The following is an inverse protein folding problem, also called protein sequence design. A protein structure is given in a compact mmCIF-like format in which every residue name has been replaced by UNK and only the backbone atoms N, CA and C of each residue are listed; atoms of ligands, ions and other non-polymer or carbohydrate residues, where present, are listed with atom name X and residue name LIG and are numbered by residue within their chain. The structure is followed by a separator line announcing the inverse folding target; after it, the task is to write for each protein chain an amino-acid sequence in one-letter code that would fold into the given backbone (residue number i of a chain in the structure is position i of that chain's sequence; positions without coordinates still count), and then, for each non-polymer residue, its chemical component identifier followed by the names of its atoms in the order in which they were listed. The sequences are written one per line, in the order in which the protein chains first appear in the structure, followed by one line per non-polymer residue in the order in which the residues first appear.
data_IF_654153243528
#
_entry.id   IF_654153243528
#
_cell.length_a   1.000
_cell.length_b   1.000
_cell.length_c   1.000
_cell.angle_alpha   90.00
_cell.angle_beta   90.00
_cell.angle_gamma   90.00
#
_symmetry.space_group_name_H-M   'P 1'
#
loop_
_entity.id
_entity.type
_entity.pdbx_description
1 polymer ?
#
# COMPACT_ATOMS: atom_id res chain seq x y z
N UNK A 1 116.33 -41.62 -50.70
CA UNK A 1 116.78 -43.66 -50.06
C UNK A 1 117.43 -43.69 -50.97
N UNK A 2 118.95 -43.94 -50.60
CA UNK A 2 119.68 -45.44 -51.19
C UNK A 2 119.60 -45.63 -52.55
N UNK A 3 120.55 -45.62 -53.19
CA UNK A 3 121.87 -46.83 -53.10
C UNK A 3 122.95 -46.28 -54.21
N UNK A 4 124.20 -46.56 -53.42
CA UNK A 4 125.47 -47.43 -54.66
C UNK A 4 125.96 -45.90 -55.38
N UNK A 5 127.49 -45.31 -55.28
CA UNK A 5 128.10 -46.14 -54.79
C UNK A 5 129.03 -47.81 -55.10
N UNK A 6 129.09 -47.55 -55.94
CA UNK A 6 129.57 -49.23 -56.50
C UNK A 6 130.93 -49.09 -57.54
N UNK A 7 132.16 -49.82 -57.32
CA UNK A 7 133.15 -49.79 -58.63
C UNK A 7 134.14 -48.25 -58.73
N UNK A 8 134.83 -48.33 -57.84
CA UNK A 8 137.16 -48.44 -58.40
C UNK A 8 137.40 -49.62 -58.40
N UNK A 9 137.69 -49.63 -59.59
CA UNK A 9 138.91 -50.87 -59.84
C UNK A 9 140.44 -50.93 -60.11
N UNK A 10 141.10 -50.80 -58.59
CA UNK A 10 142.22 -50.98 -58.14
C UNK A 10 143.80 -50.91 -59.48
N UNK A 11 144.22 -49.82 -59.96
CA UNK A 11 144.98 -49.55 -60.81
C UNK A 11 146.40 -50.62 -60.37
N UNK A 12 146.64 -51.27 -61.03
CA UNK A 12 147.95 -52.09 -60.45
C UNK A 12 149.00 -51.18 -61.23
N UNK A 13 150.46 -51.12 -60.65
CA UNK A 13 151.27 -50.49 -61.10
C UNK A 13 152.70 -51.58 -60.73
N UNK A 14 152.71 -52.26 -62.32
CA UNK A 14 153.94 -53.16 -62.33
C UNK A 14 154.62 -52.48 -63.25
N UNK A 15 156.17 -52.13 -62.78
CA UNK A 15 157.44 -52.25 -63.47
C UNK A 15 157.49 -52.68 -64.67
N UNK A 16 158.45 -52.28 -65.43
CA UNK A 16 158.64 -53.34 -66.80
C UNK A 16 159.71 -54.41 -66.85
N UNK A 17 160.08 -54.75 -67.76
CA UNK A 17 161.13 -55.48 -68.38
C UNK A 17 160.62 -55.74 -70.37
N UNK A 18 161.40 -55.60 -70.93
CA UNK A 18 162.00 -56.17 -71.59
C UNK A 18 161.37 -55.60 -73.30
N UNK A 19 161.69 -54.42 -74.00
CA UNK A 19 161.75 -54.57 -75.33
C UNK A 19 161.70 -52.70 -75.62
N UNK A 20 162.76 -52.77 -76.41
CA UNK A 20 162.66 -51.20 -76.70
C UNK A 20 162.06 -51.20 -77.96
N UNK A 21 160.53 -50.70 -78.12
CA UNK A 21 160.00 -50.61 -79.14
C UNK A 21 160.45 -49.38 -79.75
N UNK A 22 161.13 -49.40 -81.36
CA UNK A 22 161.47 -48.51 -82.32
C UNK A 22 159.77 -47.53 -82.44
N UNK A 23 159.65 -46.70 -81.61
CA UNK A 23 158.46 -45.56 -81.68
C UNK A 23 158.54 -44.82 -83.42
N UNK A 24 157.23 -45.61 -83.96
CA UNK A 24 156.77 -45.19 -85.17
C UNK A 24 156.82 -43.80 -85.24
N UNK A 25 157.54 -43.34 -86.23
CA UNK A 25 157.54 -41.68 -86.58
C UNK A 25 156.41 -41.07 -86.67
N UNK A 26 155.72 -40.63 -85.14
CA UNK A 26 154.96 -39.46 -84.72
C UNK A 26 154.62 -38.38 -85.89
N UNK A 27 154.03 -38.37 -86.83
CA UNK A 27 153.59 -37.43 -87.78
C UNK A 27 152.44 -36.43 -86.93
N UNK A 28 153.39 -35.60 -86.08
CA UNK A 28 152.63 -34.51 -84.96
C UNK A 28 152.07 -34.04 -85.71
N UNK A 29 151.86 -33.56 -86.59
CA UNK A 29 151.15 -32.18 -87.28
C UNK A 29 149.80 -33.18 -87.81
N UNK A 30 149.83 -34.19 -87.90
CA UNK A 30 148.53 -34.95 -88.39
C UNK A 30 147.54 -35.10 -87.07
N UNK A 31 148.33 -35.63 -85.76
CA UNK A 31 147.42 -35.28 -84.78
C UNK A 31 146.73 -34.21 -84.26
N UNK A 32 147.53 -33.51 -84.14
CA UNK A 32 146.87 -31.79 -84.12
C UNK A 32 145.81 -31.24 -85.40
N UNK A 33 145.99 -31.77 -86.73
CA UNK A 33 145.10 -31.50 -87.33
C UNK A 33 143.78 -32.46 -87.05
N UNK A 34 143.81 -33.34 -86.63
CA UNK A 34 142.94 -34.54 -86.13
C UNK A 34 142.01 -33.92 -84.67
N UNK A 35 142.62 -33.60 -83.89
CA UNK A 35 141.97 -33.10 -83.12
C UNK A 35 141.25 -31.46 -83.48
N UNK A 36 141.94 -30.34 -84.32
CA UNK A 36 140.89 -29.38 -84.77
C UNK A 36 140.06 -29.76 -85.50
N UNK A 37 140.27 -30.97 -86.21
CA UNK A 37 138.64 -31.43 -86.63
C UNK A 37 137.45 -31.87 -85.98
N UNK A 38 137.88 -32.56 -84.78
CA UNK A 38 137.45 -33.04 -83.68
C UNK A 38 136.81 -31.89 -82.98
N UNK A 39 137.45 -30.97 -82.76
CA UNK A 39 136.87 -30.11 -82.01
C UNK A 39 135.98 -29.10 -82.91
N UNK A 40 136.20 -28.63 -83.78
CA UNK A 40 135.32 -27.90 -85.16
C UNK A 40 133.99 -28.77 -85.38
N UNK A 41 134.19 -30.25 -85.37
CA UNK A 41 133.04 -30.73 -85.41
C UNK A 41 132.02 -30.90 -84.76
N UNK A 42 132.48 -31.15 -83.23
CA UNK A 42 132.23 -30.90 -81.91
C UNK A 42 131.01 -29.83 -82.21
N UNK A 43 131.94 -28.42 -82.47
CA UNK A 43 131.46 -27.14 -82.30
C UNK A 43 130.39 -26.83 -83.29
N UNK A 44 130.25 -27.62 -84.01
CA UNK A 44 129.29 -27.54 -85.37
C UNK A 44 128.10 -28.21 -85.14
N UNK A 45 128.15 -29.27 -84.12
CA UNK A 45 127.14 -29.84 -83.63
C UNK A 45 126.25 -29.31 -82.53
N UNK A 46 127.33 -28.55 -81.90
CA UNK A 46 127.12 -27.84 -80.57
C UNK A 46 125.99 -26.64 -81.21
N UNK A 47 126.31 -26.24 -82.23
CA UNK A 47 125.76 -25.03 -83.12
C UNK A 47 124.22 -25.38 -83.82
N UNK A 48 124.68 -26.52 -84.41
CA UNK A 48 123.18 -27.15 -85.03
C UNK A 48 122.47 -27.44 -83.75
N UNK A 49 122.94 -28.51 -82.50
CA UNK A 49 122.05 -28.13 -81.16
C UNK A 49 121.34 -26.84 -80.42
N UNK A 50 121.82 -26.19 -80.42
CA UNK A 50 121.70 -24.61 -80.56
C UNK A 50 120.74 -23.75 -81.54
N UNK A 51 120.79 -24.03 -83.11
CA UNK A 51 119.96 -23.59 -83.68
C UNK A 51 118.44 -24.70 -83.60
N UNK A 52 118.67 -26.23 -83.92
CA UNK A 52 117.55 -26.76 -83.34
C UNK A 52 116.51 -26.56 -82.08
N UNK A 53 117.05 -26.27 -81.19
CA UNK A 53 116.60 -25.64 -80.10
C UNK A 53 116.18 -24.50 -79.93
N UNK A 54 116.34 -23.66 -80.43
CA UNK A 54 115.71 -22.22 -80.78
C UNK A 54 114.95 -22.14 -81.48
N UNK A 55 114.94 -23.29 -82.71
CA UNK A 55 113.75 -23.51 -83.84
C UNK A 55 112.55 -23.89 -82.93
N UNK A 56 112.49 -24.74 -82.04
CA UNK A 56 111.85 -25.83 -81.31
C UNK A 56 111.35 -24.71 -80.57
N UNK A 57 112.00 -23.86 -79.50
CA UNK A 57 111.50 -23.23 -78.97
C UNK A 57 110.57 -21.65 -79.70
N UNK A 58 110.99 -21.30 -80.79
CA UNK A 58 110.73 -20.40 -81.55
C UNK A 58 108.95 -20.91 -82.07
N UNK A 59 109.07 -22.30 -82.23
CA UNK A 59 107.76 -22.88 -82.75
C UNK A 59 106.99 -22.84 -81.44
N UNK A 60 107.19 -23.62 -80.54
CA UNK A 60 106.34 -23.32 -79.19
C UNK A 60 105.75 -22.18 -78.67
N UNK A 61 106.86 -21.19 -78.87
CA UNK A 61 106.44 -19.77 -78.52
C UNK A 61 104.96 -19.23 -79.67
N UNK A 62 105.28 -19.49 -81.01
CA UNK A 62 104.45 -19.31 -81.93
C UNK A 62 103.19 -20.21 -81.56
N UNK A 63 103.25 -21.48 -81.31
CA UNK A 63 102.11 -22.16 -80.78
C UNK A 63 101.23 -21.99 -79.78
N UNK A 64 101.93 -21.48 -78.32
CA UNK A 64 101.00 -21.10 -77.34
C UNK A 64 100.69 -19.29 -77.61
N UNK A 65 101.36 -18.72 -78.34
CA UNK A 65 100.77 -17.34 -78.74
C UNK A 65 99.35 -17.51 -79.73
N UNK A 66 99.27 -18.90 -80.43
CA UNK A 66 98.00 -18.59 -81.78
C UNK A 66 96.96 -19.40 -80.36
N UNK A 67 97.17 -20.28 -79.43
CA UNK A 67 96.28 -20.82 -78.51
C UNK A 67 95.78 -19.91 -77.88
N UNK A 68 96.91 -18.90 -77.38
CA UNK A 68 96.22 -17.94 -76.05
C UNK A 68 95.62 -16.56 -77.64
N UNK A 69 95.39 -16.55 -78.55
CA UNK A 69 94.64 -16.21 -79.36
C UNK A 69 93.29 -16.41 -79.62
N UNK A 70 93.25 -17.70 -79.61
CA UNK A 70 92.15 -18.49 -79.67
C UNK A 70 91.40 -18.79 -78.93
N UNK A 71 91.68 -18.71 -77.19
CA UNK A 71 91.34 -19.08 -76.20
C UNK A 71 89.88 -17.15 -76.02
N UNK A 72 91.17 -16.38 -76.51
CA UNK A 72 90.69 -14.59 -76.35
C UNK A 72 89.62 -14.44 -76.77
N UNK A 73 89.89 -15.14 -78.52
CA UNK A 73 88.45 -14.97 -79.61
C UNK A 73 87.24 -15.45 -78.73
N UNK A 74 87.43 -17.26 -78.47
CA UNK A 74 86.00 -17.57 -77.64
C UNK A 74 85.97 -17.07 -76.33
N UNK A 75 86.50 -16.76 -75.08
CA UNK A 75 86.31 -15.83 -74.07
C UNK A 75 85.43 -14.82 -74.13
N UNK A 76 85.55 -13.98 -75.53
CA UNK A 76 85.23 -12.74 -76.14
C UNK A 76 83.92 -13.38 -76.31
N UNK A 77 83.73 -13.73 -77.37
CA UNK A 77 82.24 -14.65 -77.96
C UNK A 77 81.37 -14.75 -76.82
N UNK A 78 81.90 -16.05 -75.76
CA UNK A 78 81.16 -16.38 -74.49
C UNK A 78 80.68 -15.07 -73.65
N UNK A 79 81.29 -14.11 -73.45
CA UNK A 79 80.88 -13.02 -72.44
C UNK A 79 79.96 -12.34 -73.43
N UNK A 80 80.15 -11.79 -74.56
CA UNK A 80 78.77 -11.26 -75.63
C UNK A 80 78.08 -12.28 -75.83
N UNK A 81 78.04 -13.27 -75.71
CA UNK A 81 76.70 -14.06 -75.85
C UNK A 81 75.89 -13.75 -74.18
N UNK A 82 76.83 -14.58 -72.78
CA UNK A 82 76.33 -13.69 -72.08
C UNK A 82 75.70 -12.68 -71.73
N UNK A 83 76.26 -11.28 -72.50
CA UNK A 83 76.09 -10.06 -72.05
C UNK A 83 74.32 -9.83 -72.64
N UNK A 84 74.38 -10.37 -74.06
CA UNK A 84 73.27 -10.48 -74.50
C UNK A 84 72.14 -11.36 -73.81
N UNK A 85 72.05 -11.93 -72.89
CA UNK A 85 71.32 -12.58 -72.60
C UNK A 85 71.11 -11.95 -71.23
N UNK A 86 72.18 -11.21 -70.27
CA UNK A 86 71.96 -10.40 -69.01
C UNK A 86 70.89 -9.40 -69.50
N UNK A 87 71.18 -8.92 -70.85
CA UNK A 87 70.65 -7.50 -71.30
C UNK A 87 68.92 -7.95 -71.33
N UNK A 88 68.64 -9.33 -72.00
CA UNK A 88 67.21 -9.55 -72.36
C UNK A 88 66.46 -10.00 -71.14
N UNK A 89 67.28 -10.62 -70.22
CA UNK A 89 66.78 -11.05 -69.04
C UNK A 89 66.28 -9.59 -67.96
N UNK A 90 67.32 -9.02 -67.83
CA UNK A 90 66.91 -7.46 -67.33
C UNK A 90 65.73 -6.79 -68.14
N UNK A 91 65.12 -7.01 -69.40
CA UNK A 91 64.72 -5.94 -70.55
C UNK A 91 63.34 -6.69 -69.81
N UNK A 92 63.46 -8.31 -70.03
CA UNK A 92 62.19 -9.05 -69.70
C UNK A 92 61.38 -8.52 -68.19
N UNK A 93 62.72 -8.06 -67.15
CA UNK A 93 62.28 -8.53 -65.82
C UNK A 93 61.51 -7.21 -65.77
N UNK A 94 62.15 -6.29 -65.98
CA UNK A 94 61.44 -4.39 -66.57
C UNK A 94 59.87 -4.49 -66.92
N UNK A 95 59.35 -5.37 -68.05
CA UNK A 95 58.23 -5.38 -68.56
C UNK A 95 57.97 -6.24 -67.40
N UNK A 96 57.90 -7.43 -66.86
CA UNK A 96 57.27 -7.94 -66.26
C UNK A 96 56.59 -7.32 -64.35
N UNK A 97 57.84 -5.93 -64.57
CA UNK A 97 57.67 -5.28 -62.98
C UNK A 97 56.89 -4.57 -63.21
N UNK A 98 56.67 -3.52 -64.79
CA UNK A 98 55.52 -2.56 -65.24
C UNK A 98 54.47 -3.15 -65.61
N UNK A 99 54.29 -4.57 -66.05
CA UNK A 99 53.17 -5.46 -65.92
C UNK A 99 52.31 -5.28 -65.04
N UNK A 100 52.92 -6.00 -63.48
CA UNK A 100 52.21 -5.92 -62.44
C UNK A 100 52.59 -4.50 -61.71
N UNK A 101 52.86 -3.88 -61.46
CA UNK A 101 52.41 -2.03 -61.17
C UNK A 101 51.48 -1.81 -61.84
N UNK A 102 51.05 -1.89 -63.44
CA UNK A 102 50.26 -1.60 -63.93
C UNK A 102 48.82 -2.37 -63.56
N UNK A 103 48.85 -3.66 -63.26
CA UNK A 103 47.73 -4.78 -62.75
C UNK A 103 47.28 -5.00 -61.40
N UNK A 104 48.59 -3.75 -60.32
CA UNK A 104 48.17 -3.80 -58.97
C UNK A 104 47.42 -2.28 -58.92
N UNK A 105 47.89 -1.14 -60.13
CA UNK A 105 47.30 0.13 -59.85
C UNK A 105 45.90 -0.36 -60.21
N UNK A 106 45.64 -0.96 -61.56
CA UNK A 106 43.92 -0.88 -61.67
C UNK A 106 43.19 -1.97 -60.49
N UNK A 107 43.76 -2.69 -60.19
CA UNK A 107 42.95 -3.87 -59.09
C UNK A 107 42.51 -2.05 -57.62
N UNK A 108 43.61 -1.49 -57.73
CA UNK A 108 43.58 -0.30 -56.87
C UNK A 108 42.63 0.66 -56.77
N UNK A 109 42.56 1.27 -58.18
CA UNK A 109 41.51 1.94 -58.59
C UNK A 109 40.19 1.22 -58.64
N UNK A 110 40.03 0.01 -59.24
CA UNK A 110 38.39 -0.45 -58.80
C UNK A 110 38.38 -0.46 -57.22
N UNK A 111 38.97 -0.69 -56.70
CA UNK A 111 38.45 -1.12 -54.97
C UNK A 111 38.19 0.15 -54.52
N UNK A 112 38.93 1.38 -55.32
CA UNK A 112 38.66 2.61 -54.41
C UNK A 112 37.01 3.14 -55.28
N UNK A 113 36.91 3.17 -56.27
CA UNK A 113 35.86 3.30 -56.82
C UNK A 113 34.72 2.08 -56.07
N UNK A 114 34.78 1.28 -55.87
CA UNK A 114 33.74 0.46 -55.30
C UNK A 114 33.72 0.71 -54.21
N UNK A 115 34.41 1.24 -53.18
CA UNK A 115 34.46 1.74 -51.97
C UNK A 115 33.77 3.16 -52.11
N UNK A 116 33.86 3.90 -52.72
CA UNK A 116 33.52 5.02 -52.75
C UNK A 116 32.10 5.01 -53.34
N UNK A 117 31.38 3.74 -53.78
CA UNK A 117 30.10 3.66 -54.45
C UNK A 117 28.83 3.24 -53.19
N UNK A 118 29.78 2.03 -52.34
CA UNK A 118 29.49 1.66 -51.01
C UNK A 118 28.94 2.66 -50.26
N UNK A 119 30.15 3.76 -50.09
CA UNK A 119 29.32 4.68 -49.12
C UNK A 119 28.73 6.10 -49.70
N UNK A 120 28.43 5.71 -51.16
CA UNK A 120 27.47 7.22 -51.43
C UNK A 120 25.80 6.34 -51.53
N UNK A 121 25.72 4.92 -51.20
CA UNK A 121 24.86 4.29 -51.21
C UNK A 121 24.10 3.99 -50.07
N UNK A 122 25.52 3.87 -49.20
CA UNK A 122 25.08 4.05 -47.85
C UNK A 122 24.72 5.22 -47.16
N UNK A 123 25.41 6.55 -47.66
CA UNK A 123 24.94 7.83 -47.04
C UNK A 123 23.31 8.07 -48.00
N UNK A 124 22.94 7.63 -48.98
CA UNK A 124 21.68 8.20 -49.50
C UNK A 124 20.64 7.45 -49.20
N UNK A 125 20.85 5.85 -48.22
CA UNK A 125 20.02 5.47 -47.74
C UNK A 125 19.51 5.69 -46.32
N UNK A 126 20.63 6.30 -45.59
CA UNK A 126 20.97 6.89 -44.32
C UNK A 126 19.86 7.87 -44.46
N UNK A 127 20.22 9.20 -45.50
CA UNK A 127 19.29 9.87 -45.90
C UNK A 127 17.60 9.73 -46.13
N UNK A 128 17.75 8.94 -46.57
CA UNK A 128 15.96 8.42 -47.10
C UNK A 128 15.71 7.87 -45.88
N UNK A 129 15.95 7.44 -45.30
CA UNK A 129 15.73 6.52 -44.21
C UNK A 129 15.33 7.62 -42.53
N UNK A 130 16.18 9.14 -42.61
CA UNK A 130 15.80 10.00 -42.07
C UNK A 130 14.80 10.72 -42.15
N UNK A 131 14.51 10.72 -43.79
CA UNK A 131 13.32 11.66 -44.51
C UNK A 131 12.67 10.93 -44.12
N UNK A 132 12.29 9.77 -44.43
CA UNK A 132 11.40 9.08 -44.20
C UNK A 132 10.41 8.82 -42.58
N UNK A 133 11.34 8.68 -41.63
CA UNK A 133 11.36 8.85 -39.99
C UNK A 133 11.12 10.14 -39.73
N UNK A 134 11.39 11.47 -40.24
CA UNK A 134 10.51 13.18 -40.03
C UNK A 134 9.88 13.19 -40.40
N UNK A 135 9.03 12.78 -41.57
CA UNK A 135 7.69 12.54 -42.43
C UNK A 135 7.07 12.02 -41.35
N UNK A 136 7.30 10.80 -40.49
CA UNK A 136 6.36 10.04 -40.00
C UNK A 136 6.14 10.86 -38.42
N UNK A 137 7.32 11.20 -38.03
CA UNK A 137 7.24 12.31 -36.89
C UNK A 137 6.11 13.38 -36.99
N UNK A 138 6.30 14.25 -38.31
CA UNK A 138 5.24 15.36 -38.42
C UNK A 138 4.01 14.68 -38.39
N UNK A 139 3.84 13.85 -39.43
CA UNK A 139 2.21 13.33 -39.05
C UNK A 139 2.05 12.94 -37.91
N UNK A 140 2.83 11.98 -36.76
CA UNK A 140 2.33 11.69 -35.73
C UNK A 140 1.52 12.79 -34.87
N UNK A 141 3.02 13.97 -35.01
CA UNK A 141 2.53 15.21 -34.24
C UNK A 141 1.07 15.77 -34.32
N UNK A 142 0.63 15.82 -36.26
CA UNK A 142 -0.48 16.53 -36.46
C UNK A 142 -1.72 15.34 -36.14
N UNK A 143 -1.75 14.10 -35.99
CA UNK A 143 -2.50 13.20 -35.56
C UNK A 143 -2.94 13.95 -33.94
N UNK A 144 -1.69 13.44 -33.22
CA UNK A 144 -2.40 13.88 -32.07
C UNK A 144 -2.32 15.57 -30.96
N UNK A 145 -2.61 16.38 -32.39
CA UNK A 145 -2.80 17.82 -32.22
C UNK A 145 -4.54 18.17 -32.77
N UNK A 146 -4.83 17.32 -33.68
CA UNK A 146 -6.39 16.89 -33.72
C UNK A 146 -6.93 16.11 -32.83
N UNK A 147 -6.68 14.88 -32.65
CA UNK A 147 -7.06 14.41 -30.97
C UNK A 147 -7.12 15.23 -29.90
N UNK A 148 -5.94 16.23 -29.43
CA UNK A 148 -6.30 16.71 -28.94
C UNK A 148 -7.28 18.13 -28.94
N UNK A 149 -7.03 18.67 -30.12
CA UNK A 149 -8.54 19.25 -30.49
C UNK A 149 -9.98 18.46 -30.64
N UNK A 150 -10.37 17.44 -30.88
CA UNK A 150 -11.36 16.67 -30.42
C UNK A 150 -11.64 16.56 -29.16
N UNK A 151 -10.81 15.76 -28.39
CA UNK A 151 -10.52 15.63 -27.16
C UNK A 151 -11.08 17.18 -26.41
N UNK A 152 -10.43 18.48 -26.10
CA UNK A 152 -11.31 19.60 -25.92
C UNK A 152 -12.45 19.91 -26.10
N UNK A 153 -13.01 19.72 -27.48
CA UNK A 153 -14.10 19.67 -27.86
C UNK A 153 -15.68 18.92 -26.79
N UNK A 154 -14.89 17.78 -27.33
CA UNK A 154 -15.69 16.66 -26.27
C UNK A 154 -15.90 16.95 -24.81
N UNK A 155 -14.98 17.34 -24.40
CA UNK A 155 -14.74 18.03 -22.20
C UNK A 155 -15.26 18.88 -22.29
N UNK A 156 -15.13 20.24 -23.65
CA UNK A 156 -16.34 21.13 -23.13
C UNK A 156 -17.53 20.98 -23.43
N UNK A 157 -18.23 19.76 -24.32
CA UNK A 157 -19.84 19.47 -24.67
C UNK A 157 -20.13 18.44 -23.18
N UNK A 158 -19.19 18.06 -22.72
CA UNK A 158 -19.72 17.32 -21.61
C UNK A 158 -19.96 18.21 -20.14
N UNK A 159 -18.68 19.25 -20.08
CA UNK A 159 -19.07 20.08 -19.18
C UNK A 159 -20.20 20.80 -18.80
N UNK A 160 -20.70 21.53 -20.30
CA UNK A 160 -21.94 22.00 -20.70
C UNK A 160 -23.35 21.17 -20.09
N UNK A 161 -23.08 19.98 -20.05
CA UNK A 161 -24.05 19.23 -19.98
C UNK A 161 -24.52 18.93 -18.66
N UNK A 162 -23.15 19.22 -17.59
CA UNK A 162 -23.51 18.62 -16.37
C UNK A 162 -23.90 20.26 -15.88
N UNK A 163 -23.19 20.92 -16.30
CA UNK A 163 -23.84 22.68 -16.01
C UNK A 163 -25.20 23.01 -15.98
N UNK A 164 -25.58 22.65 -17.06
CA UNK A 164 -27.21 22.57 -17.73
C UNK A 164 -28.02 21.58 -16.27
N UNK A 165 -27.70 20.36 -15.99
CA UNK A 165 -28.53 19.46 -15.22
C UNK A 165 -28.34 20.47 -13.51
N UNK A 166 -27.11 20.26 -13.21
CA UNK A 166 -26.60 21.51 -12.04
C UNK A 166 -27.34 22.39 -11.82
N UNK A 167 -28.13 23.46 -12.53
CA UNK A 167 -28.51 24.48 -12.40
C UNK A 167 -30.25 24.30 -12.21
N UNK A 168 -30.69 23.23 -13.20
CA UNK A 168 -31.83 22.48 -13.22
C UNK A 168 -32.16 21.70 -11.52
N UNK A 169 -31.07 21.24 -11.16
CA UNK A 169 -31.20 20.69 -10.02
C UNK A 169 -31.08 21.69 -8.76
N UNK A 170 -30.34 22.70 -9.01
CA UNK A 170 -30.63 23.49 -7.91
C UNK A 170 -31.88 24.65 -8.13
N UNK A 171 -32.25 24.95 -8.92
CA UNK A 171 -33.43 25.31 -9.12
C UNK A 171 -34.74 24.30 -8.62
N UNK A 172 -35.16 23.25 -8.91
CA UNK A 172 -35.34 22.33 -8.33
C UNK A 172 -35.54 22.18 -6.56
N UNK A 173 -34.30 22.10 -6.07
CA UNK A 173 -34.36 21.96 -4.82
C UNK A 173 -34.49 23.43 -3.97
N UNK A 174 -34.15 24.85 -4.70
CA UNK A 174 -34.93 26.07 -4.39
C UNK A 174 -36.19 26.18 -4.71
N UNK A 175 -37.29 25.53 -5.35
CA UNK A 175 -38.51 25.51 -5.71
C UNK A 175 -39.50 24.43 -3.93
N UNK A 176 -38.44 23.51 -4.10
CA UNK A 176 -39.17 22.67 -2.79
C UNK A 176 -38.76 23.29 -1.70
N UNK A 177 -37.92 23.98 -1.24
CA UNK A 177 -37.45 24.53 -0.02
C UNK A 177 -38.63 25.88 -0.40
N UNK A 178 -38.97 26.37 -1.08
CA UNK A 178 -40.06 27.60 -0.47
C UNK A 178 -41.17 27.01 -0.37
N UNK A 179 -41.56 25.51 -1.12
CA UNK A 179 -43.06 24.64 -0.34
C UNK A 179 -42.73 24.56 0.86
N UNK A 180 -42.06 24.04 1.36
CA UNK A 180 -41.65 22.69 2.21
C UNK A 180 -41.66 23.85 4.07
N UNK A 181 -40.88 25.43 3.18
CA UNK A 181 -40.97 26.70 4.17
C UNK A 181 -42.26 27.10 4.23
N UNK A 182 -43.08 27.18 3.27
CA UNK A 182 -44.66 27.54 2.96
C UNK A 182 -45.56 26.62 3.98
N UNK A 183 -44.85 24.89 4.08
CA UNK A 183 -45.78 24.14 4.79
C UNK A 183 -45.54 24.42 6.31
N UNK A 184 -44.60 24.62 6.85
CA UNK A 184 -43.73 24.81 8.01
C UNK A 184 -45.04 26.15 8.65
N UNK A 185 -44.57 27.09 7.62
CA UNK A 185 -45.00 28.17 8.43
C UNK A 185 -46.60 28.35 8.41
N UNK A 186 -47.39 27.35 7.72
CA UNK A 186 -49.14 27.10 7.69
C UNK A 186 -49.14 26.44 9.02
N UNK A 187 -48.57 25.12 8.92
CA UNK A 187 -48.36 24.16 10.15
C UNK A 187 -48.36 25.16 11.53
N UNK A 188 -47.36 26.11 11.51
CA UNK A 188 -46.97 26.66 12.68
C UNK A 188 -48.38 27.57 12.87
N UNK A 189 -49.15 27.51 12.01
CA UNK A 189 -50.16 29.24 12.49
C UNK A 189 -51.30 28.51 12.67
N UNK A 190 -51.34 26.46 12.47
CA UNK A 190 -52.49 26.48 12.82
C UNK A 190 -52.25 25.55 14.04
N UNK A 191 -50.78 25.41 15.07
CA UNK A 191 -50.88 25.18 15.84
C UNK A 191 -51.00 26.67 16.81
N UNK A 192 -50.34 27.83 16.79
CA UNK A 192 -50.44 28.85 17.49
C UNK A 192 -52.37 29.40 17.38
N UNK A 193 -52.98 29.17 16.60
CA UNK A 193 -54.43 29.08 16.71
C UNK A 193 -55.01 28.29 17.45
N UNK A 194 -54.69 26.64 17.38
CA UNK A 194 -55.65 25.59 18.42
C UNK A 194 -54.89 25.94 19.92
N UNK A 195 -53.11 26.44 19.88
CA UNK A 195 -53.09 26.83 21.55
C UNK A 195 -53.34 27.72 21.95
N UNK A 196 -54.31 28.84 21.20
CA UNK A 196 -54.45 30.03 22.03
C UNK A 196 -56.28 29.37 22.25
N UNK A 197 -57.01 29.11 20.97
CA UNK A 197 -58.05 28.13 21.48
C UNK A 197 -58.37 27.49 22.53
N UNK A 198 -57.02 26.81 22.78
CA UNK A 198 -56.96 26.12 24.33
C UNK A 198 -56.81 27.05 25.67
N UNK A 199 -56.13 27.81 25.02
CA UNK A 199 -55.91 29.07 26.50
C UNK A 199 -57.49 29.47 26.69
N UNK A 200 -57.63 29.94 25.30
CA UNK A 200 -59.36 30.81 25.68
C UNK A 200 -60.37 29.72 26.80
N UNK A 201 -60.43 28.60 25.38
CA UNK A 201 -61.48 27.51 26.62
C UNK A 201 -61.07 26.90 28.25
N UNK A 202 -59.73 26.91 28.64
CA UNK A 202 -59.26 26.83 29.96
C UNK A 202 -59.55 28.24 30.88
N UNK A 203 -59.13 29.42 30.07
CA UNK A 203 -59.43 30.66 30.65
C UNK A 203 -61.60 30.84 31.34
N UNK A 204 -62.18 30.58 30.08
CA UNK A 204 -63.98 30.08 30.37
C UNK A 204 -64.09 29.47 31.06
N UNK A 205 -63.47 28.47 31.34
CA UNK A 205 -63.98 26.96 32.14
C UNK A 205 -63.61 27.70 33.76
N UNK A 206 -62.32 28.17 34.05
CA UNK A 206 -61.67 27.89 35.16
C UNK A 206 -63.16 29.54 34.91
N UNK A 207 -63.44 30.46 34.59
CA UNK A 207 -64.74 31.43 35.36
C UNK A 207 -65.62 31.15 35.55
N UNK A 208 -66.17 30.27 35.13
CA UNK A 208 -67.59 29.09 35.11
C UNK A 208 -67.61 28.50 36.41
N UNK A 209 -66.09 27.97 36.89
CA UNK A 209 -66.30 27.45 38.19
C UNK A 209 -66.32 28.45 39.51
N UNK A 210 -65.48 28.90 39.01
CA UNK A 210 -65.18 30.32 40.35
C UNK A 210 -66.66 30.86 40.46
N UNK A 211 -67.80 31.32 39.08
CA UNK A 211 -69.24 31.71 39.48
C UNK A 211 -70.12 30.83 40.14
N UNK A 212 -69.71 29.72 39.75
CA UNK A 212 -70.68 28.39 40.25
C UNK A 212 -70.32 27.98 41.49
N UNK A 213 -68.94 28.32 42.23
CA UNK A 213 -68.80 28.45 43.52
C UNK A 213 -69.23 29.42 44.60
N UNK A 214 -69.20 30.24 43.61
CA UNK A 214 -70.36 31.66 44.87
C UNK A 214 -71.62 31.18 44.98
N UNK A 215 -72.27 30.07 44.64
CA UNK A 215 -73.87 29.67 44.93
C UNK A 215 -74.14 29.05 45.37
N UNK A 216 -73.08 27.89 45.96
CA UNK A 216 -73.28 26.73 46.81
C UNK A 216 -72.70 27.49 47.99
N UNK A 217 -73.55 27.29 49.24
CA UNK A 217 -73.37 27.95 50.74
C UNK A 217 -72.74 26.78 51.72
N UNK A 218 -71.32 26.25 51.03
CA UNK A 218 -70.76 25.49 51.89
C UNK A 218 -70.89 25.74 53.61
N UNK A 219 -71.06 27.15 53.90
CA UNK A 219 -71.35 27.85 55.08
C UNK A 219 -72.30 26.55 55.63
N UNK A 220 -73.46 26.42 55.21
CA UNK A 220 -74.81 25.72 55.67
C UNK A 220 -74.72 24.67 56.13
N UNK A 221 -73.67 24.18 55.62
CA UNK A 221 -73.65 22.50 56.00
C UNK A 221 -72.64 22.41 57.11
N UNK A 222 -71.51 23.57 57.12
CA UNK A 222 -70.99 23.63 58.47
C UNK A 222 -71.34 23.42 59.54
N UNK A 223 -72.24 24.75 59.57
CA UNK A 223 -73.25 24.90 60.78
C UNK A 223 -74.67 23.68 61.54
N UNK A 224 -74.69 22.89 60.61
CA UNK A 224 -75.49 21.91 61.13
C UNK A 224 -74.67 20.93 61.41
N UNK A 225 -73.65 20.26 61.07
CA UNK A 225 -72.92 18.75 61.72
C UNK A 225 -72.28 19.53 62.73
N UNK A 226 -71.77 20.85 63.14
CA UNK A 226 -71.51 21.35 64.51
C UNK A 226 -73.09 21.50 65.27
N UNK A 227 -74.18 21.68 65.30
CA UNK A 227 -75.15 21.33 66.03
C UNK A 227 -75.39 20.05 66.47
N UNK A 228 -75.16 19.33 65.43
CA UNK A 228 -75.55 17.89 65.91
C UNK A 228 -74.83 17.25 66.81
N UNK A 229 -73.12 17.84 66.39
CA UNK A 229 -72.42 17.12 67.31
C UNK A 229 -71.96 17.60 68.71
N UNK A 230 -72.94 18.83 68.93
CA UNK A 230 -73.39 19.42 70.55
C UNK A 230 -74.35 18.63 71.20
N UNK A 231 -75.42 18.25 70.38
CA UNK A 231 -76.22 17.56 70.69
C UNK A 231 -75.73 16.33 70.91
N UNK A 232 -74.70 14.98 70.48
CA UNK A 232 -74.15 14.04 70.66
C UNK A 232 -73.60 13.77 71.64
N UNK A 233 -72.67 15.33 72.48
CA UNK A 233 -71.95 15.54 73.46
C UNK A 233 -73.09 15.95 74.63
N UNK A 234 -73.77 16.58 74.22
CA UNK A 234 -75.38 17.01 75.61
C UNK A 234 -75.66 15.36 76.24
N UNK A 235 -76.18 14.14 75.17
CA UNK A 235 -76.77 13.34 75.50
C UNK A 235 -75.70 12.11 75.84
N UNK A 236 -74.36 12.37 75.55
CA UNK A 236 -73.59 11.60 76.68
C UNK A 236 -73.38 12.15 77.94
N UNK A 237 -73.37 13.54 78.23
CA UNK A 237 -73.11 13.79 79.70
C UNK A 237 -74.52 13.25 80.22
N UNK A 238 -75.52 13.15 79.66
CA UNK A 238 -76.89 13.22 80.28
C UNK A 238 -76.55 11.52 80.83
N UNK A 239 -76.59 10.41 79.78
CA UNK A 239 -76.00 9.07 80.07
C UNK A 239 -75.35 8.67 81.21
N UNK A 240 -73.88 9.53 80.98
CA UNK A 240 -73.11 9.37 82.31
C UNK A 240 -73.68 9.89 83.37
N UNK A 241 -74.21 10.68 83.51
CA UNK A 241 -74.88 11.43 84.85
C UNK A 241 -76.07 10.29 85.30
N UNK A 242 -76.67 9.50 84.43
CA UNK A 242 -77.77 8.63 84.86
C UNK A 242 -77.27 7.68 85.10
N UNK A 243 -76.20 7.17 84.24
CA UNK A 243 -75.10 5.60 84.67
C UNK A 243 -74.44 5.68 86.14
N UNK A 244 -74.34 6.99 86.66
CA UNK A 244 -73.62 7.08 87.68
C UNK A 244 -74.73 7.07 89.13
N UNK A 245 -76.06 7.48 88.81
CA UNK A 245 -77.32 7.74 89.55
C UNK A 245 -77.86 6.20 89.96
N UNK A 246 -77.90 5.42 88.92
CA UNK A 246 -78.54 3.25 88.29
C UNK A 246 -76.97 3.33 89.58
N UNK A 247 -75.53 3.23 88.86
CA UNK A 247 -75.20 2.88 90.01
C UNK A 247 -74.73 3.22 92.03
N UNK A 248 -74.91 4.54 91.34
CA UNK A 248 -75.36 4.67 92.90
C UNK A 248 -76.57 4.10 93.81
N UNK A 249 -77.61 3.42 93.13
CA UNK A 249 -78.62 3.29 93.46
C UNK A 249 -78.52 1.90 94.11
N UNK A 250 -77.89 0.71 92.79
CA UNK A 250 -77.66 -0.37 93.30
C UNK A 250 -76.64 -0.81 94.41
N UNK A 251 -75.88 0.24 95.00
CA UNK A 251 -74.92 0.22 96.09
C UNK A 251 -75.57 0.45 97.46
N UNK A 252 -76.72 1.28 97.65
CA UNK A 252 -77.91 1.82 98.60
C UNK A 252 -78.99 0.98 99.11
N UNK A 253 -79.46 -0.36 97.89
CA UNK A 253 -80.68 -0.72 98.24
C UNK A 253 -80.52 -2.31 98.59
N UNK A 254 -80.71 -2.44 99.85
CA UNK A 254 -80.53 -3.85 100.20
C UNK A 254 -81.37 -4.79 99.79
N UNK A 255 -82.33 -4.55 99.44
CA UNK A 255 -83.62 -5.40 98.87
C UNK A 255 -84.41 -5.85 98.18
N UNK A 256 -83.80 -5.14 96.89
CA UNK A 256 -83.11 -5.35 95.63
C UNK A 256 -82.64 -6.84 94.99
N UNK A 257 -83.94 -7.52 93.74
CA UNK A 257 -83.74 -8.71 93.38
C UNK A 257 -82.31 -8.99 92.90
N UNK A 258 -81.52 -9.66 93.36
CA UNK A 258 -80.25 -9.45 92.63
C UNK A 258 -80.21 -10.28 91.58
N UNK A 259 -80.69 -11.49 90.43
CA UNK A 259 -80.89 -11.25 89.05
C UNK A 259 -81.03 -9.98 88.69
N UNK A 260 -82.09 -8.78 89.20
CA UNK A 260 -82.58 -8.14 88.31
C UNK A 260 -81.62 -6.89 88.30
N UNK A 261 -80.74 -7.03 89.47
CA UNK A 261 -79.60 -6.19 89.63
C UNK A 261 -78.49 -6.41 88.57
N UNK A 262 -78.54 -7.83 88.59
CA UNK A 262 -77.08 -8.40 87.70
C UNK A 262 -77.17 -8.21 86.43
N UNK A 263 -78.50 -8.77 85.77
CA UNK A 263 -78.94 -7.75 84.22
C UNK A 263 -78.78 -6.40 83.98
N UNK A 264 -79.54 -5.36 84.97
CA UNK A 264 -78.68 -3.75 84.52
C UNK A 264 -77.82 -3.94 85.00
N UNK A 265 -77.14 -4.47 85.54
CA UNK A 265 -75.25 -4.09 85.85
C UNK A 265 -74.81 -4.70 84.25
N UNK A 266 -74.94 -5.27 84.10
CA UNK A 266 -74.20 -6.25 82.79
C UNK A 266 -75.00 -5.32 81.66
N UNK A 267 -76.05 -5.12 80.94
CA UNK A 267 -76.59 -3.79 80.26
C UNK A 267 -76.25 -2.83 80.53
N UNK A 268 -75.99 -1.86 81.43
CA UNK A 268 -75.09 -0.27 81.96
C UNK A 268 -73.92 -1.05 81.26
N UNK A 269 -73.23 -1.48 81.68
CA UNK A 269 -71.49 -1.88 81.75
C UNK A 269 -71.49 -1.87 79.82
N UNK A 270 -72.08 -3.05 79.30
CA UNK A 270 -72.14 -3.12 77.54
C UNK A 270 -72.36 -1.78 77.01
N UNK A 271 -73.26 -0.56 77.55
CA UNK A 271 -73.35 0.77 76.89
C UNK A 271 -72.48 1.38 77.42
N UNK A 272 -71.99 1.25 78.42
CA UNK A 272 -70.86 2.73 78.60
C UNK A 272 -70.13 2.15 78.20
N UNK A 273 -69.59 0.82 77.56
CA UNK A 273 -68.35 0.18 76.69
C UNK A 273 -68.55 0.96 75.12
N UNK A 274 -69.73 0.65 74.77
CA UNK A 274 -69.90 1.32 73.43
C UNK A 274 -69.46 3.00 73.40
N UNK A 275 -70.21 3.65 74.97
CA UNK A 275 -70.06 5.22 74.91
C UNK A 275 -68.75 5.51 75.54
N UNK A 276 -67.49 4.71 75.40
CA UNK A 276 -66.21 4.63 76.04
C UNK A 276 -65.55 4.42 74.34
N UNK A 277 -66.01 3.80 73.72
CA UNK A 277 -65.62 3.51 72.45
C UNK A 277 -64.46 4.74 71.81
N UNK A 278 -63.37 4.70 70.90
CA UNK A 278 -62.64 4.96 70.42
C UNK A 278 -63.04 5.72 69.31
N UNK A 279 -64.46 5.34 68.68
CA UNK A 279 -65.34 5.64 67.40
C UNK A 279 -65.77 6.74 68.02
N UNK A 280 -66.36 6.58 68.83
CA UNK A 280 -67.67 7.99 69.68
C UNK A 280 -66.91 9.26 69.65
N UNK A 281 -65.70 8.90 70.65
CA UNK A 281 -64.33 9.94 71.04
C UNK A 281 -64.08 10.93 69.51
N UNK A 282 -63.38 9.94 68.42
CA UNK A 282 -62.71 10.38 67.51
C UNK A 282 -63.61 11.47 66.51
N UNK A 283 -64.81 10.61 66.61
CA UNK A 283 -66.27 11.51 65.72
C UNK A 283 -66.75 12.67 66.64
N UNK A 284 -66.70 12.96 67.78
CA UNK A 284 -66.83 13.85 68.78
C UNK A 284 -65.66 15.16 69.01
N UNK A 285 -64.56 14.74 68.56
CA UNK A 285 -63.49 15.23 68.89
C UNK A 285 -62.72 15.83 67.90
N UNK A 286 -62.93 15.20 66.78
CA UNK A 286 -61.68 15.25 65.25
C UNK A 286 -62.79 16.04 64.03
N UNK A 287 -64.20 15.65 64.09
CA UNK A 287 -64.98 15.38 62.71
C UNK A 287 -65.02 17.09 62.63
N UNK A 288 -65.39 18.10 63.03
CA UNK A 288 -65.51 19.40 62.83
C UNK A 288 -63.97 19.40 62.47
N UNK A 289 -63.15 19.22 62.56
CA UNK A 289 -61.57 19.58 62.33
C UNK A 289 -61.22 18.84 60.81
N UNK A 290 -61.69 17.83 60.94
CA UNK A 290 -61.54 17.29 59.73
C UNK A 290 -62.39 17.90 58.38
N UNK A 291 -63.48 18.11 59.07
CA UNK A 291 -64.23 18.58 57.92
C UNK A 291 -63.76 20.22 57.59
N UNK A 292 -63.47 21.03 58.47
CA UNK A 292 -62.92 22.51 58.19
C UNK A 292 -61.43 22.43 57.37
N UNK A 293 -60.73 21.38 57.84
CA UNK A 293 -59.79 21.08 56.34
C UNK A 293 -60.22 20.00 55.08
N UNK A 294 -61.74 19.64 54.81
CA UNK A 294 -62.04 19.33 53.69
C UNK A 294 -61.17 17.80 53.40
N UNK A 295 -61.26 16.94 54.39
CA UNK A 295 -60.33 15.79 54.33
C UNK A 295 -61.31 14.46 54.28
N UNK A 296 -62.17 14.68 52.80
CA UNK A 296 -63.09 13.73 52.64
C UNK A 296 -62.73 12.49 52.80
N UNK A 297 -61.51 11.90 52.71
CA UNK A 297 -61.62 10.21 53.40
C UNK A 297 -61.59 10.31 54.74
N UNK A 298 -61.44 11.24 55.67
CA UNK A 298 -61.58 11.11 57.56
C UNK A 298 -62.94 11.12 57.55
N UNK A 299 -63.95 11.85 56.63
CA UNK A 299 -64.78 12.21 57.11
C UNK A 299 -66.11 11.08 56.73
N UNK A 300 -65.67 10.28 55.92
CA UNK A 300 -65.87 9.05 55.49
C UNK A 300 -65.87 8.25 55.96
N UNK A 301 -64.75 7.83 57.07
CA UNK A 301 -63.93 6.49 57.97
C UNK A 301 -65.11 7.19 59.04
N UNK A 302 -65.11 8.82 59.39
CA UNK A 302 -65.86 9.01 60.85
C UNK A 302 -67.48 8.41 60.28
N UNK A 303 -68.26 8.52 59.13
CA UNK A 303 -69.32 8.03 58.84
C UNK A 303 -69.42 6.40 59.20
N UNK A 304 -68.67 5.63 58.76
CA UNK A 304 -68.69 4.09 59.06
C UNK A 304 -68.79 3.95 60.39
N UNK A 305 -67.28 4.81 60.82
CA UNK A 305 -67.65 4.59 62.49
C UNK A 305 -69.14 4.47 63.46
N UNK A 306 -69.32 5.83 62.87
CA UNK A 306 -70.85 5.98 63.12
C UNK A 306 -71.81 4.82 63.30
N UNK A 307 -72.03 4.41 61.83
CA UNK A 307 -73.22 3.11 61.52
C UNK A 307 -72.53 2.21 62.39
N UNK A 308 -71.33 1.85 62.53
CA UNK A 308 -70.53 0.65 63.20
C UNK A 308 -70.96 0.88 64.89
N UNK A 309 -71.02 2.22 65.26
CA UNK A 309 -71.62 2.51 66.65
C UNK A 309 -72.71 2.16 66.80
N UNK A 310 -73.75 2.57 66.04
CA UNK A 310 -75.59 2.78 66.34
C UNK A 310 -75.58 1.08 66.38
N UNK A 311 -75.24 0.51 65.35
CA UNK A 311 -75.79 -1.16 65.24
C UNK A 311 -75.10 -1.98 66.60
N UNK A 312 -74.18 -1.45 67.17
CA UNK A 312 -73.73 -1.83 68.39
C UNK A 312 -74.79 -1.53 69.63
N UNK A 313 -75.10 -0.09 69.69
CA UNK A 313 -76.08 0.24 70.72
C UNK A 313 -77.48 -0.72 70.21
N UNK A 314 -77.74 -0.45 69.06
CA UNK A 314 -79.15 -1.18 68.73
C UNK A 314 -79.68 -2.43 69.13
N UNK A 315 -78.14 -3.76 68.72
CA UNK A 315 -77.97 -4.66 69.56
C UNK A 315 -77.78 -5.01 70.85
N UNK A 316 -77.32 -3.74 71.56
CA UNK A 316 -77.31 -3.67 73.56
C UNK A 316 -78.95 -3.08 73.53
N UNK A 317 -79.61 -2.90 73.08
CA UNK A 317 -81.16 -2.05 73.28
C UNK A 317 -81.90 -3.54 73.23
N UNK A 318 -81.52 -5.03 72.05
CA UNK A 318 -82.58 -5.53 71.92
C UNK A 318 -82.10 -6.51 72.83
N UNK A 319 -80.52 -6.75 73.14
CA UNK A 319 -80.27 -8.14 73.81
C UNK A 319 -81.28 -8.13 75.79
N UNK A 320 -81.35 -6.92 75.99
CA UNK A 320 -82.09 -6.33 76.85
C UNK A 320 -83.75 -6.74 76.77
N UNK A 321 -84.22 -6.47 75.94
CA UNK A 321 -85.49 -7.10 75.42
C UNK A 321 -85.74 -8.55 74.86
N UNK A 322 -84.67 -9.02 74.93
CA UNK A 322 -84.83 -10.60 75.48
C UNK A 322 -84.33 -11.31 76.74
N UNK A 323 -83.85 -10.71 77.80
CA UNK A 323 -83.59 -11.16 79.07
C UNK A 323 -84.81 -10.87 80.06
N UNK A 324 -85.83 -11.08 79.45
CA UNK A 324 -86.76 -11.50 80.31
C UNK A 324 -87.99 -9.79 80.97
N UNK A 325 -87.08 -8.98 80.70
CA UNK A 325 -88.35 -7.69 81.50
C UNK A 325 -87.87 -6.77 80.20
N UNK A 326 -89.86 -7.00 79.70
CA UNK A 326 -90.00 -6.27 78.74
C UNK A 326 -90.55 -4.59 79.64
N UNK A 327 -89.57 -3.46 79.15
CA UNK A 327 -90.09 -2.23 79.09
C UNK A 327 -91.58 -2.01 79.57
N UNK A 328 -92.45 -2.22 78.79
CA UNK A 328 -93.87 -2.34 78.47
C UNK A 328 -94.12 -2.35 80.39
N UNK A 329 -93.59 -3.21 81.21
CA UNK A 329 -93.50 -4.23 82.58
C UNK A 329 -93.24 -2.65 83.36
N UNK A 330 -92.09 -2.32 83.43
CA UNK A 330 -91.98 -1.02 84.04
C UNK A 330 -92.83 0.03 84.15
N UNK A 331 -93.46 -0.06 82.94
CA UNK A 331 -94.04 1.21 82.98
C UNK A 331 -95.83 1.08 83.28
N UNK A 332 -96.50 0.16 84.10
CA UNK A 332 -97.54 -0.47 84.27
C UNK A 332 -97.06 -0.28 86.12
N UNK A 333 -95.49 -0.58 86.59
CA UNK A 333 -95.50 -0.88 87.73
C UNK A 333 -95.41 0.99 88.21
N UNK A 334 -94.73 1.88 87.40
CA UNK A 334 -94.73 2.92 87.59
C UNK A 334 -95.90 3.90 87.95
N UNK A 335 -96.57 3.55 86.78
CA UNK A 335 -98.64 4.42 86.64
C UNK A 335 -99.47 3.40 87.92
N UNK A 336 -99.09 2.85 88.55
CA UNK A 336 -99.57 2.30 90.07
C UNK A 336 -99.70 2.66 91.03
N UNK A 337 -98.24 3.52 90.95
CA UNK A 337 -97.75 4.39 92.11
C UNK A 337 -98.19 5.86 92.35
N UNK A 338 -98.67 5.88 91.19
CA UNK A 338 -99.37 7.44 91.58
C UNK A 338 -100.64 7.33 91.13
N UNK A 339 -101.83 6.68 91.55
CA UNK A 339 -103.37 6.18 91.98
C UNK A 339 -103.15 5.85 93.74
N UNK A 340 -101.93 5.97 94.31
CA UNK A 340 -102.18 5.87 95.64
C UNK A 340 -101.33 6.98 96.16
N UNK A 341 -101.34 7.90 96.39
CA UNK A 341 -101.07 8.83 97.02
C UNK A 341 -101.59 10.39 96.04
#
# INVERSE_FOLDING_TARGET
MNTLLDFIPQIRIIFGNGDVPQRPSINHEKILEDQRKAYQESMERLESMRRDAAYAYEQAEIAAREERKLIRRENNETIELLRKKINNDDENHKILVQELNNGLAEKLKILREAGQEERKNAQEEFEEKMKNLKKQHEARQEALQEELKNCKKDGKKKIRKVEKESEKLKEKRENQLVKEQKDIEEMTQQYANERKKLIDDQFRMRKEISEEKRELPIDKAQEHVRLELDEINKMKSMFKFQASKIQQHFMNESSANPDAVKICKNYLRQLEEAMRSKQLIAICALLQFDLAKGNIRKIQSYGNDADSLAQKLETIQTDVAFGGICMKDLKSVMDQKQLKN
#
